data_IF_591995356662
#
_entry.id   IF_591995356662
#
_cell.length_a   1.000
_cell.length_b   1.000
_cell.length_c   1.000
_cell.angle_alpha   90.00
_cell.angle_beta   90.00
_cell.angle_gamma   90.00
#
_symmetry.space_group_name_H-M   'P 1'
#
loop_
_entity.id
_entity.type
_entity.pdbx_description
1 polymer ?
#
# COMPACT_ATOMS: atom_id res chain seq x y z
N UNK A 1 -6.78 49.53 -32.45
CA UNK A 1 -8.26 49.39 -33.16
C UNK A 1 -9.00 47.84 -32.59
N UNK A 2 -10.31 47.46 -32.69
CA UNK A 2 -11.01 46.34 -32.78
C UNK A 2 -10.86 45.12 -33.46
N UNK A 3 -10.84 43.53 -32.49
CA UNK A 3 -11.47 42.72 -33.55
C UNK A 3 -13.22 43.29 -33.42
N UNK A 4 -14.07 42.27 -33.76
CA UNK A 4 -14.16 41.55 -34.44
C UNK A 4 -14.90 40.58 -35.75
N UNK A 5 -14.88 39.74 -35.77
CA UNK A 5 -16.53 38.58 -36.04
C UNK A 5 -17.07 38.05 -37.27
N UNK A 6 -16.92 36.78 -37.85
CA UNK A 6 -18.03 36.28 -38.71
C UNK A 6 -18.53 37.35 -40.08
N UNK A 7 -18.92 36.29 -41.06
CA UNK A 7 -20.18 35.98 -41.97
C UNK A 7 -20.19 35.62 -43.28
N UNK A 8 -21.49 34.93 -43.59
CA UNK A 8 -21.15 33.77 -44.44
C UNK A 8 -21.99 33.99 -45.44
N UNK A 9 -22.28 32.96 -46.65
CA UNK A 9 -23.21 32.88 -48.02
C UNK A 9 -22.69 31.72 -49.00
N UNK A 10 -23.61 30.70 -48.41
CA UNK A 10 -24.56 30.27 -50.04
C UNK A 10 -23.97 30.68 -51.70
N UNK A 11 -24.39 29.85 -52.54
CA UNK A 11 -25.01 28.52 -52.07
C UNK A 11 -24.87 27.77 -53.99
N UNK A 12 -25.75 26.82 -53.87
CA UNK A 12 -26.29 26.39 -55.76
C UNK A 12 -25.20 25.66 -56.33
N UNK A 13 -24.78 24.60 -57.13
CA UNK A 13 -26.62 23.35 -57.08
C UNK A 13 -26.65 22.34 -58.54
N UNK A 14 -27.77 21.43 -58.44
CA UNK A 14 -27.89 20.90 -59.80
C UNK A 14 -27.07 19.95 -60.14
N UNK A 15 -27.53 18.88 -60.94
CA UNK A 15 -28.44 18.62 -60.90
C UNK A 15 -28.16 16.40 -61.23
N UNK A 16 -29.38 15.47 -61.12
CA UNK A 16 -29.65 14.08 -61.30
C UNK A 16 -28.83 13.41 -62.88
N UNK A 17 -28.94 12.44 -62.14
CA UNK A 17 -29.82 11.15 -63.31
C UNK A 17 -29.89 10.00 -62.48
N UNK A 18 -30.73 8.55 -62.87
CA UNK A 18 -31.07 8.14 -62.04
C UNK A 18 -31.33 6.71 -62.65
N UNK A 19 -31.09 5.12 -62.44
CA UNK A 19 -31.58 4.21 -62.95
C UNK A 19 -30.59 2.85 -61.70
N UNK A 20 -30.75 2.08 -61.55
CA UNK A 20 -32.04 0.81 -61.29
C UNK A 20 -32.48 -0.50 -60.90
N UNK A 21 -33.36 -0.98 -60.41
CA UNK A 21 -33.31 -2.27 -59.83
C UNK A 21 -32.40 -3.09 -59.00
N UNK A 22 -33.45 -3.64 -57.79
CA UNK A 22 -34.35 -4.29 -57.58
C UNK A 22 -34.29 -5.80 -57.35
N UNK A 23 -35.27 -6.56 -56.42
CA UNK A 23 -35.49 -8.03 -56.10
C UNK A 23 -34.42 -8.47 -54.79
N UNK A 24 -35.15 -9.45 -53.82
CA UNK A 24 -36.49 -9.51 -53.59
C UNK A 24 -36.61 -10.78 -53.28
N UNK A 25 -36.86 -11.82 -52.15
CA UNK A 25 -37.94 -13.04 -52.34
C UNK A 25 -38.51 -13.15 -50.87
N UNK A 26 -39.08 -13.86 -51.02
CA UNK A 26 -40.16 -14.56 -49.77
C UNK A 26 -40.59 -15.28 -49.81
N UNK A 27 -41.32 -15.73 -48.34
CA UNK A 27 -42.47 -16.96 -47.91
C UNK A 27 -42.21 -18.44 -48.43
N UNK A 28 -42.55 -19.23 -47.39
CA UNK A 28 -43.60 -19.85 -47.57
C UNK A 28 -43.60 -20.98 -46.21
N UNK A 29 -44.77 -21.56 -45.60
CA UNK A 29 -45.31 -22.48 -44.26
C UNK A 29 -46.25 -23.56 -44.48
N UNK A 30 -46.48 -24.52 -43.51
CA UNK A 30 -47.13 -25.31 -42.99
C UNK A 30 -46.79 -26.80 -43.64
N UNK A 31 -47.01 -27.76 -43.41
CA UNK A 31 -47.18 -28.38 -41.72
C UNK A 31 -47.01 -29.75 -41.75
N UNK A 32 -47.42 -30.13 -40.02
CA UNK A 32 -48.19 -31.35 -40.16
C UNK A 32 -47.63 -32.20 -38.76
N UNK A 33 -49.51 -32.75 -37.96
CA UNK A 33 -49.35 -33.71 -37.21
C UNK A 33 -48.38 -34.31 -36.01
N UNK A 34 -48.90 -35.45 -34.98
CA UNK A 34 -48.68 -35.74 -33.88
C UNK A 34 -48.52 -37.27 -33.40
N UNK A 35 -47.41 -37.69 -32.93
CA UNK A 35 -47.38 -39.25 -32.49
C UNK A 35 -46.40 -39.09 -31.01
N UNK A 36 -46.14 -39.32 -30.13
CA UNK A 36 -47.10 -40.41 -29.38
C UNK A 36 -46.68 -40.83 -28.25
N UNK A 37 -47.04 -42.02 -27.31
CA UNK A 37 -47.22 -42.31 -25.87
C UNK A 37 -46.05 -43.34 -25.26
N UNK A 38 -46.18 -43.03 -24.02
CA UNK A 38 -45.99 -43.80 -22.88
C UNK A 38 -44.67 -44.95 -22.93
N UNK A 39 -43.60 -44.43 -21.90
CA UNK A 39 -42.53 -45.31 -21.49
C UNK A 39 -41.70 -44.75 -20.61
N UNK A 40 -41.49 -44.59 -19.31
CA UNK A 40 -41.87 -45.22 -18.34
C UNK A 40 -42.07 -44.89 -17.04
N UNK A 41 -43.04 -45.09 -15.75
CA UNK A 41 -43.38 -45.22 -14.60
C UNK A 41 -41.98 -45.43 -13.77
N UNK A 42 -41.15 -45.12 -13.12
CA UNK A 42 -40.79 -45.39 -11.89
C UNK A 42 -40.40 -44.53 -11.28
N UNK A 43 -40.80 -44.48 -9.39
CA UNK A 43 -40.49 -43.96 -8.51
C UNK A 43 -39.05 -43.70 -7.69
N UNK A 44 -38.58 -43.29 -7.24
CA UNK A 44 -39.13 -42.06 -6.00
C UNK A 44 -38.66 -40.76 -5.89
N UNK A 45 -39.74 -40.36 -5.00
CA UNK A 45 -39.36 -39.01 -4.42
C UNK A 45 -38.42 -38.80 -3.41
N UNK A 46 -38.39 -37.46 -2.90
CA UNK A 46 -37.24 -37.45 -1.43
C UNK A 46 -35.98 -37.23 -1.61
N UNK A 47 -35.45 -36.06 -1.98
CA UNK A 47 -34.86 -35.21 -0.76
C UNK A 47 -34.73 -33.60 -1.63
N UNK A 48 -35.08 -32.95 -0.23
CA UNK A 48 -35.10 -31.13 -0.63
C UNK A 48 -33.35 -31.41 -0.05
N UNK A 49 -32.50 -30.91 -0.82
CA UNK A 49 -31.66 -30.03 -0.35
C UNK A 49 -31.17 -29.13 0.29
N UNK A 50 -31.27 -29.32 1.77
CA UNK A 50 -31.39 -28.37 2.71
C UNK A 50 -29.82 -27.45 2.80
N UNK A 51 -29.85 -26.55 2.41
CA UNK A 51 -28.48 -25.71 2.43
C UNK A 51 -27.53 -26.07 3.58
N UNK A 52 -26.68 -26.10 2.90
CA UNK A 52 -25.39 -26.64 4.07
C UNK A 52 -25.25 -25.88 4.88
N UNK A 53 -25.13 -26.24 6.41
CA UNK A 53 -25.36 -25.28 7.78
C UNK A 53 -23.84 -24.16 7.54
N UNK A 54 -24.64 -22.99 7.90
CA UNK A 54 -23.85 -21.94 7.66
C UNK A 54 -22.95 -21.61 9.55
N UNK A 55 -21.72 -21.30 9.32
CA UNK A 55 -21.14 -20.95 10.72
C UNK A 55 -20.59 -19.47 10.44
N UNK A 56 -21.08 -18.10 11.38
CA UNK A 56 -20.49 -16.92 11.21
C UNK A 56 -19.29 -17.13 12.23
N UNK A 57 -18.13 -16.87 11.80
CA UNK A 57 -16.71 -16.54 12.75
C UNK A 57 -16.46 -15.09 12.67
N UNK A 58 -15.40 -14.36 13.79
CA UNK A 58 -15.07 -13.19 14.17
C UNK A 58 -14.00 -12.64 13.76
N UNK A 59 -13.54 -12.27 12.60
CA UNK A 59 -12.17 -12.29 11.93
C UNK A 59 -11.37 -10.85 12.47
N UNK A 60 -10.30 -10.80 13.23
CA UNK A 60 -10.11 -9.69 13.47
C UNK A 60 -8.69 -9.45 12.82
N UNK A 61 -8.96 -8.00 12.20
CA UNK A 61 -8.41 -7.38 11.32
C UNK A 61 -8.12 -5.97 11.58
N UNK A 62 -7.04 -5.42 11.40
CA UNK A 62 -6.70 -3.65 11.55
C UNK A 62 -7.36 -3.33 12.36
N UNK A 63 -7.25 -3.55 14.18
CA UNK A 63 -7.81 -2.94 15.30
C UNK A 63 -9.43 -3.53 15.30
N UNK A 64 -10.47 -3.97 13.97
CA UNK A 64 -11.59 -4.15 14.11
C UNK A 64 -12.25 -5.83 14.20
N UNK A 65 -12.68 -6.07 14.27
CA UNK A 65 -13.45 -7.46 14.12
C UNK A 65 -14.79 -7.33 13.16
N UNK A 66 -14.44 -8.30 12.26
CA UNK A 66 -15.14 -8.39 10.92
C UNK A 66 -15.98 -9.84 11.28
N UNK A 67 -17.27 -9.97 11.23
CA UNK A 67 -18.14 -10.95 11.08
C UNK A 67 -18.11 -11.27 10.20
N UNK A 68 -18.08 -12.89 9.73
CA UNK A 68 -17.90 -13.48 8.31
C UNK A 68 -18.89 -14.71 8.47
N UNK A 69 -20.02 -15.24 7.46
CA UNK A 69 -20.50 -16.32 7.17
C UNK A 69 -19.98 -17.09 5.93
N UNK A 70 -19.73 -18.25 6.68
CA UNK A 70 -18.82 -19.22 6.08
C UNK A 70 -19.57 -20.80 6.42
N UNK A 71 -19.72 -21.79 5.02
CA UNK A 71 -19.99 -23.09 5.48
C UNK A 71 -19.35 -23.40 6.44
N UNK A 72 -19.86 -24.60 7.24
CA UNK A 72 -19.70 -25.20 8.04
C UNK A 72 -18.40 -26.50 7.70
N UNK A 73 -18.60 -27.03 6.57
CA UNK A 73 -16.89 -27.67 5.81
C UNK A 73 -16.53 -26.63 4.88
N UNK A 74 -16.68 -25.89 4.83
CA UNK A 74 -15.73 -24.87 4.07
C UNK A 74 -13.98 -25.23 4.62
N UNK A 75 -13.16 -25.13 3.48
CA UNK A 75 -11.81 -24.80 3.86
C UNK A 75 -10.91 -23.57 4.15
N UNK A 76 -9.84 -23.48 4.66
CA UNK A 76 -8.79 -22.40 4.98
C UNK A 76 -8.92 -21.25 3.75
N UNK A 77 -9.11 -22.47 2.41
CA UNK A 77 -8.78 -21.27 1.13
C UNK A 77 -10.17 -20.84 0.76
N UNK A 78 -10.93 -21.38 1.26
CA UNK A 78 -12.61 -20.88 0.62
C UNK A 78 -12.77 -19.74 1.80
N UNK A 79 -12.24 -19.82 2.78
CA UNK A 79 -12.58 -18.41 4.00
C UNK A 79 -11.39 -17.37 3.52
N UNK A 80 -10.22 -17.99 2.96
CA UNK A 80 -9.28 -16.57 2.08
C UNK A 80 -10.07 -15.73 1.53
N UNK A 81 -10.30 -16.69 0.22
CA UNK A 81 -11.14 -16.02 -0.45
C UNK A 81 -12.37 -15.29 -0.67
N UNK A 82 -13.49 -15.79 1.23
CA UNK A 82 -14.15 -14.57 1.18
C UNK A 82 -14.15 -13.47 2.21
N UNK A 83 -12.55 -13.61 2.54
CA UNK A 83 -12.03 -12.48 3.17
C UNK A 83 -10.79 -11.36 2.57
N UNK A 84 -11.10 -12.00 1.20
CA UNK A 84 -10.37 -11.01 0.07
C UNK A 84 -10.69 -9.80 -0.25
N UNK A 85 -12.10 -9.65 -0.79
CA UNK A 85 -13.05 -8.64 -0.92
C UNK A 85 -13.25 -7.90 0.60
N UNK A 86 -13.24 -8.54 1.71
CA UNK A 86 -13.52 -7.65 3.04
C UNK A 86 -12.48 -6.75 3.91
N UNK A 87 -11.52 -7.95 3.51
CA UNK A 87 -9.70 -7.27 4.03
C UNK A 87 -8.94 -6.32 3.07
N UNK A 88 -9.26 -6.48 1.72
CA UNK A 88 -8.23 -5.94 0.43
C UNK A 88 -7.05 -6.70 0.70
N UNK A 89 -6.85 -7.90 1.56
CA UNK A 89 -5.14 -8.58 1.50
C UNK A 89 -5.61 -10.27 0.20
N UNK A 90 -4.73 -10.01 -0.84
CA UNK A 90 -5.20 -11.18 -1.48
C UNK A 90 -4.83 -12.69 -0.69
N UNK A 91 -5.31 -13.65 -0.97
CA UNK A 91 -5.41 -15.00 -0.22
C UNK A 91 -3.70 -15.42 -0.07
N UNK A 92 -2.77 -15.39 -0.62
CA UNK A 92 -1.62 -15.22 -0.60
C UNK A 92 -0.64 -14.65 0.46
N UNK A 93 -1.34 -13.74 0.71
CA UNK A 93 -1.15 -12.62 1.72
C UNK A 93 -1.62 -12.51 3.17
N UNK A 94 -2.53 -13.61 3.13
CA UNK A 94 -2.97 -13.79 4.27
C UNK A 94 -2.73 -14.74 5.02
N UNK A 95 -2.28 -14.27 6.40
CA UNK A 95 -1.81 -15.69 7.17
C UNK A 95 -2.98 -15.65 8.21
N UNK A 96 -4.16 -16.78 8.44
CA UNK A 96 -5.16 -16.60 9.65
C UNK A 96 -4.14 -17.44 10.60
N UNK A 97 -5.39 -16.88 11.67
CA UNK A 97 -4.20 -17.85 13.07
C UNK A 97 -5.69 -17.75 14.04
N UNK A 98 -5.70 -19.01 14.69
CA UNK A 98 -7.12 -19.10 15.42
C UNK A 98 -6.29 -20.12 16.71
N UNK A 99 -6.34 -20.15 18.04
CA UNK A 99 -6.39 -20.09 19.09
C UNK A 99 -4.58 -20.50 19.11
N UNK A 100 -3.69 -19.63 18.44
CA UNK A 100 -2.42 -19.81 18.60
C UNK A 100 -1.84 -20.61 17.35
N UNK A 101 -2.67 -20.85 16.61
CA UNK A 101 -2.42 -22.19 15.34
C UNK A 101 -2.63 -21.30 14.13
N UNK A 102 -1.19 -21.49 13.13
CA UNK A 102 -1.71 -20.93 11.93
C UNK A 102 -2.94 -21.90 11.08
N UNK A 103 -3.74 -21.20 10.28
CA UNK A 103 -4.35 -22.03 9.82
C UNK A 103 -3.97 -22.66 8.11
N UNK A 104 -3.52 -24.28 8.07
CA UNK A 104 -2.90 -24.39 6.78
C UNK A 104 -3.87 -24.62 5.63
N UNK A 105 -3.31 -23.82 4.41
CA UNK A 105 -3.74 -24.21 3.18
C UNK A 105 -4.46 -25.69 2.89
N UNK A 106 -5.36 -26.00 1.97
CA UNK A 106 -6.15 -26.87 2.04
C UNK A 106 -6.73 -28.01 3.50
N UNK A 107 -6.55 -27.12 4.41
CA UNK A 107 -7.41 -27.76 5.54
C UNK A 107 -8.86 -27.40 5.62
N UNK A 108 -10.02 -28.23 6.40
CA UNK A 108 -10.99 -27.67 6.66
C UNK A 108 -10.83 -27.14 7.73
N UNK A 109 -11.82 -26.15 8.01
CA UNK A 109 -12.65 -24.90 9.00
C UNK A 109 -12.61 -25.63 10.02
N UNK A 110 -13.58 -26.84 10.09
CA UNK A 110 -13.54 -28.35 11.07
C UNK A 110 -12.46 -28.45 11.74
N UNK A 111 -11.51 -29.38 11.17
CA UNK A 111 -10.33 -29.97 11.68
C UNK A 111 -8.83 -28.95 11.98
N UNK A 112 -9.63 -28.03 11.77
CA UNK A 112 -8.51 -26.62 12.96
C UNK A 112 -9.59 -25.94 14.18
N UNK A 113 -10.52 -26.75 14.12
CA UNK A 113 -11.63 -26.34 15.38
C UNK A 113 -11.91 -25.40 15.30
N UNK A 114 -12.27 -24.46 14.04
CA UNK A 114 -12.90 -23.42 13.62
C UNK A 114 -14.16 -23.53 13.66
N UNK A 115 -14.96 -23.12 14.53
CA UNK A 115 -16.37 -23.37 14.61
C UNK A 115 -17.06 -21.62 14.86
N UNK A 116 -18.82 -22.10 14.72
CA UNK A 116 -19.83 -21.04 15.03
C UNK A 116 -19.16 -19.88 16.32
N UNK A 117 -18.91 -18.58 16.11
CA UNK A 117 -18.41 -17.65 17.42
C UNK A 117 -16.99 -17.77 17.43
N UNK A 118 -16.12 -18.53 16.61
CA UNK A 118 -14.61 -18.67 16.67
C UNK A 118 -13.88 -17.11 16.52
N UNK A 119 -12.96 -16.88 17.13
CA UNK A 119 -12.16 -15.71 16.92
C UNK A 119 -11.16 -16.26 16.00
N UNK A 120 -11.40 -15.72 14.62
CA UNK A 120 -9.33 -15.76 13.77
C UNK A 120 -8.76 -14.59 13.47
N UNK A 121 -7.32 -14.59 14.00
CA UNK A 121 -6.60 -13.24 13.51
C UNK A 121 -6.54 -13.41 12.48
N UNK A 122 -6.48 -12.37 11.28
CA UNK A 122 -5.81 -11.97 9.98
C UNK A 122 -5.00 -11.57 10.60
N UNK A 123 -3.53 -11.41 9.59
CA UNK A 123 -2.16 -11.08 9.64
C UNK A 123 -1.80 -11.23 8.11
N UNK A 124 -1.83 -9.71 7.12
CA UNK A 124 -1.90 -9.21 6.29
C UNK A 124 0.23 -9.40 5.79
N UNK A 125 0.44 -10.19 5.56
CA UNK A 125 1.82 -9.65 4.67
C UNK A 125 1.79 -8.72 3.91
N UNK A 126 3.20 -7.54 4.51
CA UNK A 126 3.48 -6.83 3.14
C UNK A 126 3.46 -6.90 2.19
N UNK A 127 3.04 -5.71 1.40
CA UNK A 127 2.87 -5.71 -0.22
C UNK A 127 1.64 -6.63 -1.00
N UNK A 128 1.12 -7.48 -0.10
CA UNK A 128 -0.11 -8.20 -0.65
C UNK A 128 -1.48 -8.12 -0.37
N UNK A 129 -1.64 -6.82 -0.17
CA UNK A 129 -3.20 -6.16 -0.60
C UNK A 129 -3.54 -5.90 -2.12
N UNK A 130 -5.01 -6.31 -2.36
CA UNK A 130 -5.13 -6.29 -3.81
C UNK A 130 -5.40 -4.43 -3.85
N UNK A 131 -4.77 -4.26 -4.67
CA UNK A 131 -5.06 -2.78 -5.27
C UNK A 131 -6.59 -2.91 -5.86
N UNK A 132 -7.74 -2.76 -5.54
CA UNK A 132 -8.90 -2.76 -6.71
C UNK A 132 -8.74 -1.27 -7.24
N UNK A 133 -7.68 -1.12 -8.30
CA UNK A 133 -7.66 -0.34 -9.51
C UNK A 133 -9.33 0.06 -10.06
N UNK A 134 -9.62 1.40 -10.15
CA UNK A 134 -10.51 1.86 -10.88
C UNK A 134 -10.73 1.05 -12.60
N UNK A 135 -11.92 0.74 -12.64
CA UNK A 135 -12.49 -0.42 -13.73
C UNK A 135 -11.86 0.40 -14.68
N UNK A 136 -10.77 0.89 -15.50
CA UNK A 136 -10.56 1.37 -16.99
C UNK A 136 -11.43 0.72 -17.78
N UNK A 137 -12.20 1.36 -19.11
CA UNK A 137 -13.21 0.94 -19.69
C UNK A 137 -12.27 0.35 -20.71
N UNK A 138 -10.90 -0.04 -20.93
CA UNK A 138 -9.89 -0.46 -22.34
C UNK A 138 -9.16 -1.24 -21.61
N UNK A 139 -9.21 -2.43 -20.85
CA UNK A 139 -9.00 -3.92 -20.29
C UNK A 139 -10.11 -4.54 -20.76
N UNK A 140 -9.22 -4.99 -22.15
CA UNK A 140 -9.64 -5.97 -23.01
C UNK A 140 -8.65 -6.94 -22.61
N UNK A 141 -8.92 -7.97 -21.67
CA UNK A 141 -8.34 -9.37 -21.43
C UNK A 141 -9.28 -10.38 -21.13
N UNK A 142 -9.30 -11.78 -22.08
CA UNK A 142 -10.20 -12.70 -22.35
C UNK A 142 -10.48 -13.22 -20.91
N UNK A 143 -11.57 -13.51 -21.11
CA UNK A 143 -12.51 -14.70 -20.34
C UNK A 143 -13.83 -15.48 -21.17
N UNK A 144 -13.60 -16.25 -22.00
CA UNK A 144 -14.07 -16.72 -22.77
C UNK A 144 -15.37 -17.74 -22.09
N UNK A 145 -16.55 -17.46 -22.08
CA UNK A 145 -18.02 -18.69 -22.34
C UNK A 145 -18.84 -18.34 -23.01
N UNK A 146 -19.14 -18.94 -23.62
CA UNK A 146 -20.36 -19.04 -24.54
C UNK A 146 -21.78 -19.09 -24.40
N UNK A 147 -22.58 -18.25 -25.35
CA UNK A 147 -23.92 -17.52 -25.04
C UNK A 147 -24.77 -19.22 -24.53
N UNK A 148 -26.05 -18.52 -23.84
CA UNK A 148 -27.20 -19.16 -24.48
C UNK A 148 -28.56 -18.81 -23.84
N UNK A 149 -29.12 -18.26 -25.40
CA UNK A 149 -30.74 -16.84 -24.90
C UNK A 149 -31.85 -18.34 -24.80
N UNK A 150 -32.32 -18.01 -23.91
CA UNK A 150 -34.01 -18.23 -24.32
C UNK A 150 -34.60 -16.80 -23.89
N UNK A 151 -36.15 -16.57 -24.20
CA UNK A 151 -37.10 -15.77 -23.50
C UNK A 151 -38.17 -16.19 -23.74
N UNK A 152 -38.67 -15.83 -22.56
CA UNK A 152 -40.23 -15.55 -22.77
C UNK A 152 -40.65 -14.92 -21.32
N UNK A 153 -41.66 -14.34 -21.98
CA UNK A 153 -42.05 -13.60 -20.35
C UNK A 153 -43.21 -14.43 -18.83
N UNK A 154 -42.93 -14.23 -18.01
CA UNK A 154 -44.43 -14.17 -16.46
C UNK A 154 -43.92 -12.99 -15.96
N UNK A 155 -45.01 -12.64 -15.30
CA UNK A 155 -44.65 -11.82 -13.87
C UNK A 155 -45.53 -12.46 -12.87
N UNK A 156 -44.65 -12.32 -11.67
CA UNK A 156 -44.77 -12.18 -10.48
C UNK A 156 -44.30 -12.27 -9.35
N UNK A 157 -43.82 -10.90 -8.42
CA UNK A 157 -43.91 -11.21 -6.89
C UNK A 157 -42.84 -11.78 -5.97
N UNK A 158 -42.05 -12.55 -5.66
CA UNK A 158 -41.90 -11.82 -4.18
C UNK A 158 -40.16 -11.99 -4.23
N UNK A 159 -39.54 -10.96 -3.03
CA UNK A 159 -38.14 -11.03 -2.05
C UNK A 159 -37.04 -10.73 -2.84
N UNK A 160 -36.50 -9.72 -2.32
CA UNK A 160 -35.33 -9.07 -2.50
C UNK A 160 -34.15 -10.10 -2.51
N UNK A 161 -33.45 -10.61 -3.40
CA UNK A 161 -32.31 -11.38 -3.35
C UNK A 161 -31.32 -9.97 -3.83
N UNK A 162 -30.72 -9.79 -2.38
CA UNK A 162 -29.73 -9.02 -2.65
C UNK A 162 -28.44 -8.79 -1.47
N UNK A 163 -27.64 -10.16 -1.51
CA UNK A 163 -26.45 -9.96 -1.35
C UNK A 163 -25.60 -9.10 -2.39
N UNK A 164 -26.00 -7.48 -2.09
CA UNK A 164 -24.97 -5.99 -2.47
C UNK A 164 -23.59 -6.54 -1.81
N UNK A 165 -22.29 -6.96 -2.47
CA UNK A 165 -21.26 -6.49 -2.45
C UNK A 165 -21.23 -5.41 -2.28
N UNK A 166 -20.83 -4.58 -1.29
CA UNK A 166 -20.37 -3.34 -0.24
C UNK A 166 -19.38 -2.70 -1.39
N UNK A 167 -19.86 -1.31 -1.58
CA UNK A 167 -19.29 -0.36 -2.55
C UNK A 167 -17.49 -0.66 -2.41
N UNK A 168 -16.35 0.08 -3.50
CA UNK A 168 -15.57 0.08 -2.92
C UNK A 168 -15.14 1.13 -1.84
N UNK A 169 -16.09 2.27 -1.56
CA UNK A 169 -16.31 3.29 -1.00
C UNK A 169 -16.66 2.81 0.67
N UNK A 170 -17.88 2.46 0.34
CA UNK A 170 -17.94 1.30 1.48
C UNK A 170 -17.36 0.96 2.35
N UNK A 171 -16.27 0.02 1.60
CA UNK A 171 -15.42 -0.77 1.92
C UNK A 171 -14.10 -0.27 2.70
N UNK A 172 -13.90 0.76 1.90
CA UNK A 172 -12.92 2.11 2.22
C UNK A 172 -13.26 2.51 3.70
N UNK A 173 -14.67 2.71 3.67
CA UNK A 173 -15.03 3.55 4.75
C UNK A 173 -15.20 2.59 6.26
N UNK A 174 -14.87 1.06 5.79
CA UNK A 174 -15.69 0.37 6.51
C UNK A 174 -14.38 -0.54 7.75
N UNK A 175 -12.84 -0.20 6.59
CA UNK A 175 -11.49 -0.52 7.20
C UNK A 175 -11.20 0.63 7.57
N UNK A 176 -11.18 1.62 6.60
CA UNK A 176 -9.94 2.92 6.62
C UNK A 176 -8.77 2.29 6.26
N UNK A 177 -8.75 1.96 5.44
CA UNK A 177 -7.56 1.40 4.75
C UNK A 177 -8.15 1.47 3.02
N UNK A 178 -7.26 1.94 2.31
CA UNK A 178 -7.23 2.41 0.66
C UNK A 178 -5.75 2.47 0.66
N UNK A 179 -5.94 1.15 -0.44
CA UNK A 179 -4.41 0.60 -0.81
C UNK A 179 -4.70 0.37 -2.06
N UNK A 180 -3.95 1.33 -3.17
CA UNK A 180 -3.91 1.31 -4.32
C UNK A 180 -2.59 1.61 -4.71
N UNK A 181 -1.33 0.82 -4.37
CA UNK A 181 -0.12 0.61 -5.03
C UNK A 181 -0.68 -0.22 -6.12
N UNK A 182 0.63 0.34 -6.95
CA UNK A 182 0.68 -0.71 -8.10
C UNK A 182 -0.49 -0.78 -9.47
N UNK A 183 -0.95 0.00 -9.43
CA UNK A 183 -2.49 0.64 -10.14
C UNK A 183 -2.50 1.27 -11.67
N UNK A 184 -1.57 1.70 -11.84
CA UNK A 184 -1.44 3.01 -13.24
C UNK A 184 -2.13 4.28 -13.07
N UNK A 185 -2.28 4.83 -12.19
CA UNK A 185 -2.93 5.46 -11.67
C UNK A 185 -2.07 6.73 -12.12
N UNK A 186 -2.74 8.04 -12.29
CA UNK A 186 -2.78 8.82 -13.34
C UNK A 186 -2.54 10.16 -11.85
N UNK A 187 -3.77 9.92 -10.91
CA UNK A 187 -4.44 10.85 -10.01
C UNK A 187 -5.12 9.58 -8.68
N UNK A 188 -5.40 9.85 -7.76
CA UNK A 188 -6.18 8.91 -6.92
C UNK A 188 -7.62 9.46 -7.05
N UNK A 189 -7.96 8.52 -7.19
CA UNK A 189 -10.02 8.44 -7.20
C UNK A 189 -10.52 9.41 -6.47
N UNK A 190 -11.53 9.66 -6.65
CA UNK A 190 -12.42 10.79 -6.23
C UNK A 190 -13.56 10.29 -5.09
N UNK A 191 -13.62 8.65 -5.31
CA UNK A 191 -14.10 8.06 -4.21
C UNK A 191 -12.88 8.27 -2.67
N UNK A 192 -11.78 8.25 -2.88
CA UNK A 192 -11.37 8.80 -1.86
C UNK A 192 -11.24 9.30 -1.18
N UNK A 193 -11.50 10.81 -1.63
CA UNK A 193 -11.86 11.76 -0.96
C UNK A 193 -13.23 12.08 -0.07
N UNK A 194 -14.18 11.28 -0.90
CA UNK A 194 -15.44 10.84 -0.29
C UNK A 194 -15.81 10.04 0.61
N UNK A 195 -14.07 9.58 1.08
CA UNK A 195 -14.04 8.72 2.23
C UNK A 195 -14.11 9.47 3.69
N UNK A 196 -13.19 10.31 3.44
CA UNK A 196 -12.95 11.55 4.75
C UNK A 196 -12.34 10.95 5.74
N UNK A 197 -13.01 11.54 6.82
CA UNK A 197 -12.34 11.22 8.72
C UNK A 197 -12.31 9.36 8.57
N UNK A 198 -13.05 8.67 7.42
CA UNK A 198 -12.90 7.38 7.95
C UNK A 198 -11.80 6.33 8.10
N UNK A 199 -10.78 7.44 6.55
CA UNK A 199 -9.71 6.61 6.23
C UNK A 199 -8.09 7.02 6.97
N UNK A 200 -7.23 5.90 7.45
CA UNK A 200 -6.44 6.11 8.68
C UNK A 200 -5.02 5.53 7.78
N UNK A 201 -5.35 4.87 6.39
CA UNK A 201 -4.17 4.56 5.44
C UNK A 201 -4.52 4.89 4.26
N UNK A 202 -3.93 5.81 3.50
CA UNK A 202 -4.12 5.83 2.19
C UNK A 202 -2.62 5.44 1.26
N UNK A 203 -2.10 4.30 0.75
CA UNK A 203 -1.35 3.70 -0.07
C UNK A 203 -1.79 3.67 -1.42
N UNK A 204 -1.00 5.25 -1.99
CA UNK A 204 -0.71 4.90 -3.50
C UNK A 204 0.36 4.67 -4.31
N UNK A 205 1.53 3.84 -3.66
CA UNK A 205 2.97 3.96 -3.86
C UNK A 205 2.25 3.50 -5.44
N UNK A 206 3.61 3.88 -5.77
CA UNK A 206 3.88 2.63 -7.61
C UNK A 206 2.99 2.94 -8.36
N UNK A 207 2.47 4.09 -8.51
CA UNK A 207 2.13 4.85 -9.63
C UNK A 207 2.49 6.17 -10.57
N UNK A 208 1.61 6.56 -11.08
CA UNK A 208 2.14 7.97 -12.48
C UNK A 208 1.33 9.27 -11.80
N UNK A 209 0.89 8.94 -10.65
CA UNK A 209 0.34 10.22 -9.82
C UNK A 209 0.98 11.75 -9.52
N UNK A 210 0.47 12.74 -10.61
CA UNK A 210 1.03 14.02 -10.61
C UNK A 210 0.35 15.07 -9.52
N UNK A 211 -0.84 14.71 -9.06
CA UNK A 211 -1.51 16.04 -8.16
C UNK A 211 -2.03 15.16 -7.28
N UNK A 212 -1.52 15.90 -6.20
CA UNK A 212 -2.40 15.44 -4.81
C UNK A 212 -2.92 16.80 -4.35
N UNK A 213 -4.44 16.86 -5.29
CA UNK A 213 -5.27 18.13 -5.00
C UNK A 213 -5.96 18.56 -3.25
N UNK A 214 -6.43 19.45 -2.59
CA UNK A 214 -6.26 19.89 -1.16
C UNK A 214 -7.84 19.27 -1.02
N UNK A 215 -8.30 18.50 -1.38
CA UNK A 215 -9.33 17.53 -0.97
C UNK A 215 -8.61 16.39 -0.12
N UNK A 216 -7.13 16.18 0.10
CA UNK A 216 -5.98 15.71 0.69
C UNK A 216 -7.16 15.94 2.47
N UNK A 217 -7.46 17.40 2.54
CA UNK A 217 -7.86 17.63 3.95
C UNK A 217 -8.93 17.12 4.66
N UNK A 218 -10.12 16.36 3.37
CA UNK A 218 -10.95 15.60 4.02
C UNK A 218 -10.75 14.57 4.88
N UNK A 219 -9.26 13.56 4.96
CA UNK A 219 -9.03 12.66 5.74
C UNK A 219 -8.38 12.90 6.56
N UNK A 220 -8.95 13.69 7.50
CA UNK A 220 -8.45 14.04 9.20
C UNK A 220 -8.25 12.81 9.98
N UNK A 221 -8.40 11.93 9.85
CA UNK A 221 -7.55 10.67 10.56
C UNK A 221 -6.72 9.86 9.83
N UNK A 222 -6.25 10.36 8.88
CA UNK A 222 -5.23 9.86 8.00
C UNK A 222 -3.58 9.61 9.11
N UNK A 223 -3.47 8.45 9.53
CA UNK A 223 -1.91 8.11 9.73
C UNK A 223 -1.10 7.82 9.24
N UNK A 224 -1.29 7.24 7.71
CA UNK A 224 -0.38 6.97 7.16
C UNK A 224 -0.63 7.37 5.51
N UNK A 225 0.45 8.28 4.97
CA UNK A 225 0.53 8.34 3.63
C UNK A 225 1.73 8.27 3.01
N UNK A 226 1.24 7.44 1.76
CA UNK A 226 2.16 6.61 1.10
C UNK A 226 2.03 6.82 -0.34
N UNK A 227 3.09 7.64 -0.87
CA UNK A 227 3.20 8.08 -2.24
C UNK A 227 4.34 7.80 -2.72
N UNK A 228 5.17 7.21 -2.23
CA UNK A 228 6.41 6.29 -3.09
C UNK A 228 6.44 6.26 -4.25
N UNK A 229 7.47 6.29 -5.09
CA UNK A 229 7.37 6.10 -6.40
C UNK A 229 5.68 6.70 -7.53
N UNK A 230 6.30 8.18 -7.74
CA UNK A 230 5.12 8.59 -8.52
C UNK A 230 5.90 10.11 -9.08
N UNK A 231 5.03 10.80 -9.84
CA UNK A 231 5.36 11.40 -10.81
C UNK A 231 5.42 13.08 -9.76
N UNK A 232 5.20 13.31 -8.24
CA UNK A 232 4.66 14.11 -7.76
C UNK A 232 5.81 15.40 -7.52
N UNK A 233 5.32 16.51 -8.52
CA UNK A 233 6.43 17.83 -7.71
C UNK A 233 5.52 18.91 -6.89
N UNK A 234 6.59 19.62 -6.63
CA UNK A 234 6.06 20.88 -5.37
C UNK A 234 5.08 21.58 -6.09
N UNK A 235 4.70 21.91 -7.26
CA UNK A 235 3.41 22.77 -7.77
C UNK A 235 2.14 22.06 -7.72
N UNK A 236 2.33 20.69 -7.65
CA UNK A 236 1.12 20.07 -7.61
C UNK A 236 0.55 19.20 -6.39
N UNK A 237 1.52 19.53 -5.56
CA UNK A 237 1.20 19.15 -4.02
C UNK A 237 0.51 20.10 -3.27
N UNK A 238 -0.63 19.60 -2.60
CA UNK A 238 -1.32 20.70 -1.79
C UNK A 238 -0.91 20.49 -0.56
N UNK A 239 0.08 21.48 -0.41
CA UNK A 239 0.91 21.75 1.19
C UNK A 239 -0.45 21.95 2.54
N UNK A 240 -0.81 22.61 2.04
CA UNK A 240 -2.01 23.32 3.05
C UNK A 240 -3.23 22.11 3.43
N UNK A 241 -3.50 21.41 2.43
CA UNK A 241 -4.16 20.15 2.18
C UNK A 241 -4.07 19.60 3.14
N UNK A 242 -1.94 19.16 3.67
CA UNK A 242 -1.49 17.98 3.89
C UNK A 242 -1.34 18.69 5.51
N UNK A 243 -0.92 19.92 5.42
CA UNK A 243 -0.51 20.82 7.10
C UNK A 243 -2.07 20.48 8.27
N UNK A 244 -3.28 20.09 7.07
CA UNK A 244 -4.58 20.17 8.02
C UNK A 244 -4.49 18.68 8.95
N UNK A 245 -3.43 17.88 8.18
CA UNK A 245 -3.56 15.90 8.51
C UNK A 245 -2.94 16.06 10.22
N UNK A 246 -3.29 16.75 11.07
CA UNK A 246 -2.43 16.41 12.34
C UNK A 246 -2.55 15.33 13.10
N UNK A 247 -3.13 13.99 12.94
CA UNK A 247 -2.46 12.97 13.03
C UNK A 247 -1.75 11.96 12.38
N UNK A 248 -1.50 12.45 11.33
CA UNK A 248 -0.06 11.66 10.63
C UNK A 248 1.09 11.52 10.91
N UNK A 249 1.25 10.36 11.38
CA UNK A 249 2.49 9.52 11.72
C UNK A 249 3.47 9.45 10.77
N UNK A 250 3.18 9.17 9.51
CA UNK A 250 4.15 8.67 8.78
C UNK A 250 3.74 8.88 7.52
N UNK A 251 4.79 9.76 6.69
CA UNK A 251 4.33 10.46 5.43
C UNK A 251 6.08 9.83 4.18
N UNK A 252 5.55 9.33 3.35
CA UNK A 252 6.18 8.77 2.01
C UNK A 252 6.28 9.41 0.95
N UNK A 253 6.89 10.58 0.72
CA UNK A 253 7.76 10.69 -0.55
C UNK A 253 8.18 10.23 -1.36
N UNK A 254 8.96 9.57 -1.10
CA UNK A 254 10.33 9.30 -1.67
C UNK A 254 10.25 8.59 -3.04
N UNK A 255 11.03 8.96 -3.94
CA UNK A 255 10.76 8.31 -5.10
C UNK A 255 9.61 9.32 -6.43
N UNK A 256 10.01 11.03 -6.14
CA UNK A 256 9.60 11.79 -7.06
C UNK A 256 10.07 12.87 -7.46
N UNK A 257 9.46 13.92 -8.03
CA UNK A 257 10.27 14.59 -8.88
C UNK A 257 10.37 16.33 -7.93
N UNK A 258 10.48 15.94 -6.47
CA UNK A 258 10.47 17.53 -5.56
C UNK A 258 11.32 17.86 -5.13
N UNK A 259 11.36 19.35 -5.77
CA UNK A 259 12.91 20.49 -5.63
C UNK A 259 12.71 20.74 -4.25
N UNK A 260 11.67 21.12 -3.21
CA UNK A 260 11.71 21.57 -2.39
C UNK A 260 10.50 21.37 -1.10
N UNK A 261 10.69 21.44 -0.02
CA UNK A 261 9.49 21.15 0.82
C UNK A 261 8.99 22.60 1.92
N UNK A 262 7.69 23.10 1.94
CA UNK A 262 7.77 24.83 2.41
C UNK A 262 7.33 24.51 3.61
N UNK A 263 7.42 25.45 4.49
CA UNK A 263 7.39 25.90 6.01
C UNK A 263 6.08 24.90 6.56
N UNK A 264 5.20 25.01 5.83
CA UNK A 264 3.77 24.25 6.27
C UNK A 264 4.19 22.87 6.85
N UNK A 265 4.72 22.50 6.10
CA UNK A 265 5.29 20.95 6.69
C UNK A 265 5.76 20.95 7.79
N UNK A 266 6.19 21.61 8.76
CA UNK A 266 6.34 21.95 10.50
C UNK A 266 5.07 21.67 10.81
N UNK A 267 4.14 21.84 10.76
CA UNK A 267 2.65 21.64 11.12
C UNK A 267 2.25 20.16 11.45
N UNK A 268 3.10 19.32 10.75
CA UNK A 268 2.91 18.04 10.94
C UNK A 268 3.05 17.36 12.57
N UNK A 269 3.06 17.71 13.36
CA UNK A 269 3.88 18.05 15.05
C UNK A 269 3.91 16.70 15.39
N UNK A 270 2.46 15.69 14.66
CA UNK A 270 2.65 14.62 15.22
C UNK A 270 3.64 13.41 14.26
N UNK A 271 4.31 13.93 13.45
CA UNK A 271 4.90 13.25 12.58
C UNK A 271 6.29 11.79 13.47
N UNK A 272 6.06 10.97 12.36
CA UNK A 272 7.32 9.90 13.74
C UNK A 272 8.15 9.62 12.43
N UNK A 273 7.29 9.49 11.36
CA UNK A 273 8.44 8.95 10.05
C UNK A 273 8.06 9.89 8.87
N UNK A 274 9.15 10.36 8.22
CA UNK A 274 9.45 11.05 7.10
C UNK A 274 10.48 10.69 5.88
N UNK A 275 9.92 9.93 4.49
CA UNK A 275 10.76 9.64 3.68
C UNK A 275 10.12 10.45 2.59
N UNK A 276 11.49 11.35 2.11
CA UNK A 276 12.01 12.28 0.83
C UNK A 276 12.94 11.47 -0.31
N UNK A 277 13.54 10.38 0.04
CA UNK A 277 14.32 9.97 -0.55
C UNK A 277 14.73 9.75 -1.95
N UNK A 278 15.54 10.44 -2.89
CA UNK A 278 15.13 10.01 -3.98
C UNK A 278 14.69 10.97 -4.90
N UNK A 279 14.77 12.20 -4.12
CA UNK A 279 13.73 13.98 -5.06
C UNK A 279 15.12 14.37 -5.19
N UNK A 280 14.96 15.45 -5.72
CA UNK A 280 15.81 16.33 -5.97
C UNK A 280 15.78 17.99 -5.53
N UNK A 281 15.89 17.48 -3.72
CA UNK A 281 15.46 18.46 -2.52
C UNK A 281 17.11 19.30 -2.31
N UNK A 282 17.08 20.34 -2.62
CA UNK A 282 18.00 21.17 -2.84
C UNK A 282 18.77 21.67 -1.25
N UNK A 283 17.38 21.70 -0.43
CA UNK A 283 17.35 21.76 1.10
C UNK A 283 15.97 21.29 1.95
N UNK A 284 16.39 21.18 3.33
CA UNK A 284 14.96 21.22 4.71
C UNK A 284 14.89 22.45 4.42
N UNK A 285 13.41 22.97 5.27
CA UNK A 285 12.92 24.08 5.73
C UNK A 285 13.51 23.78 6.98
N UNK A 286 13.41 25.02 8.07
CA UNK A 286 13.77 25.75 9.48
C UNK A 286 12.68 24.89 9.97
N UNK A 287 11.62 24.88 9.36
CA UNK A 287 10.06 24.27 10.16
C UNK A 287 10.14 22.71 10.56
N UNK A 288 11.45 22.26 9.60
CA UNK A 288 11.45 20.65 10.04
C UNK A 288 11.57 20.44 11.58
N UNK A 289 12.09 21.33 12.70
CA UNK A 289 12.63 21.30 13.83
C UNK A 289 11.18 21.19 14.46
N UNK A 290 9.98 21.69 14.26
CA UNK A 290 8.75 21.85 14.89
C UNK A 290 8.34 20.12 14.79
N UNK A 291 9.08 18.82 14.11
CA UNK A 291 8.54 18.23 14.14
C UNK A 291 9.12 17.44 15.48
N UNK A 292 8.91 17.44 16.75
CA UNK A 292 9.23 16.74 17.60
C UNK A 292 8.87 15.83 17.68
N UNK A 293 8.61 15.10 17.52
CA UNK A 293 7.96 13.27 17.46
C UNK A 293 8.42 12.89 16.74
N UNK A 294 9.34 13.60 15.53
CA UNK A 294 10.18 12.50 14.35
C UNK A 294 10.85 11.78 14.81
N UNK A 295 11.31 10.79 14.66
CA UNK A 295 11.98 9.68 14.63
C UNK A 295 12.91 8.80 13.62
N UNK A 296 12.15 8.83 12.51
CA UNK A 296 13.28 8.27 11.17
C UNK A 296 12.85 9.98 10.14
N UNK A 297 14.05 10.01 9.97
CA UNK A 297 13.88 10.55 8.72
C UNK A 297 14.67 10.26 7.30
N UNK A 298 14.27 9.82 6.30
CA UNK A 298 15.38 8.89 5.57
C UNK A 298 15.09 10.24 3.56
N UNK A 299 16.23 10.61 3.71
CA UNK A 299 16.42 11.95 3.16
C UNK A 299 17.39 11.37 1.61
N UNK A 300 18.18 10.37 1.62
CA UNK A 300 19.18 9.51 0.82
C UNK A 300 18.83 9.98 -0.48
N UNK A 301 19.73 10.27 -1.64
CA UNK A 301 19.57 10.44 -3.18
C UNK A 301 18.89 11.61 -3.04
N UNK A 302 19.31 12.74 -2.85
CA UNK A 302 18.76 14.19 -2.85
C UNK A 302 19.92 14.78 -3.75
N UNK A 303 19.41 16.41 -3.53
CA UNK A 303 20.62 17.61 -3.78
C UNK A 303 21.00 18.24 -2.44
N UNK A 304 20.79 17.93 -1.49
CA UNK A 304 20.94 18.76 -0.05
C UNK A 304 22.31 19.04 0.33
N UNK A 305 22.42 20.48 0.13
CA UNK A 305 23.36 21.21 0.14
C UNK A 305 23.78 21.46 1.80
N UNK A 306 23.13 21.87 2.23
CA UNK A 306 23.07 22.40 3.50
C UNK A 306 21.93 21.73 4.28
N UNK A 307 21.82 22.11 5.80
CA UNK A 307 20.84 21.54 6.67
C UNK A 307 20.30 22.85 8.08
N UNK A 308 19.28 23.12 7.91
CA UNK A 308 18.59 24.16 8.92
C UNK A 308 19.62 23.81 10.34
N UNK A 309 19.97 24.63 11.09
CA UNK A 309 20.00 24.54 12.50
C UNK A 309 19.21 23.87 13.77
N UNK A 310 18.28 24.10 12.77
CA UNK A 310 16.68 23.56 13.25
C UNK A 310 16.38 21.95 13.56
N UNK A 311 17.31 21.41 12.59
CA UNK A 311 17.33 19.60 12.91
C UNK A 311 17.98 19.06 13.70
N UNK A 312 18.58 20.11 14.70
CA UNK A 312 18.95 19.61 16.22
C UNK A 312 17.65 19.73 17.04
N UNK A 313 16.75 20.33 16.56
CA UNK A 313 15.41 20.41 17.69
C UNK A 313 14.20 19.13 17.54
N UNK A 314 14.45 18.10 16.45
CA UNK A 314 13.82 17.19 16.60
C UNK A 314 14.50 15.86 17.51
N UNK A 315 14.04 16.24 18.98
CA UNK A 315 14.65 15.41 19.62
C UNK A 315 14.26 14.14 19.78
N UNK A 316 13.42 13.68 19.23
CA UNK A 316 13.11 12.33 19.34
C UNK A 316 13.64 11.58 17.97
N UNK A 317 14.75 12.15 17.32
CA UNK A 317 14.94 11.70 16.15
C UNK A 317 16.06 10.17 16.23
N UNK A 318 16.03 9.05 16.30
CA UNK A 318 16.71 8.08 16.21
C UNK A 318 17.36 7.40 14.90
N UNK A 319 17.02 7.73 13.71
CA UNK A 319 17.48 7.48 12.46
C UNK A 319 17.29 8.15 11.52
N UNK A 320 18.30 8.46 10.98
CA UNK A 320 18.71 9.66 9.45
C UNK A 320 19.55 9.22 8.75
N UNK A 321 18.82 9.25 7.52
CA UNK A 321 19.92 9.19 6.00
C UNK A 321 19.55 10.11 5.33
N UNK A 322 21.13 10.45 5.06
CA UNK A 322 21.38 12.01 4.22
C UNK A 322 22.59 10.81 2.96
N UNK A 323 22.12 9.84 3.28
CA UNK A 323 23.40 9.62 2.08
C UNK A 323 23.55 9.67 0.34
N UNK A 324 24.34 10.51 -0.20
CA UNK A 324 24.39 10.49 -1.32
C UNK A 324 23.35 11.82 -1.80
N UNK A 325 24.43 13.12 -0.87
CA UNK A 325 23.69 14.37 -1.08
C UNK A 325 24.66 15.28 -1.74
N UNK A 326 24.67 16.69 -1.26
CA UNK A 326 26.04 17.52 -1.50
C UNK A 326 26.03 18.29 -0.22
N UNK A 327 25.98 17.60 1.44
CA UNK A 327 26.75 18.05 2.21
C UNK A 327 28.03 18.79 2.35
N UNK A 328 28.92 19.49 2.69
CA UNK A 328 29.84 19.74 2.80
C UNK A 328 29.88 20.05 4.57
N UNK A 329 28.96 20.36 5.44
CA UNK A 329 29.02 20.24 6.89
C UNK A 329 28.02 19.92 7.26
N UNK A 330 27.75 19.40 8.75
CA UNK A 330 26.43 19.00 9.21
C UNK A 330 26.93 20.17 10.09
N UNK A 331 25.19 20.66 10.75
CA UNK A 331 25.96 21.94 11.96
C UNK A 331 25.32 21.35 13.54
N UNK A 332 26.42 22.02 14.29
CA UNK A 332 26.64 21.54 15.33
C UNK A 332 25.19 21.43 16.48
N UNK A 333 24.43 21.79 15.87
CA UNK A 333 22.96 21.37 16.34
C UNK A 333 22.63 19.64 16.32
N UNK A 334 23.50 19.07 15.60
CA UNK A 334 23.27 17.34 15.46
C UNK A 334 23.47 17.23 16.42
N UNK A 335 24.54 17.75 17.46
CA UNK A 335 24.72 17.26 19.19
C UNK A 335 23.87 17.65 20.17
N UNK A 336 22.07 17.98 19.69
CA UNK A 336 21.19 18.20 20.54
C UNK A 336 20.59 16.68 20.41
N UNK A 337 20.75 15.71 19.35
CA UNK A 337 20.19 14.51 19.27
C UNK A 337 20.94 13.26 19.60
N UNK A 338 20.42 13.85 21.30
CA UNK A 338 20.80 12.28 22.03
C UNK A 338 20.07 11.41 22.16
N UNK A 339 19.06 11.13 21.20
CA UNK A 339 18.63 9.40 20.77
C UNK A 339 18.89 9.35 19.80
N UNK A 340 20.07 9.92 18.53
CA UNK A 340 19.76 9.44 17.87
C UNK A 340 20.86 8.02 17.97
N UNK A 341 20.67 7.10 16.93
CA UNK A 341 21.34 5.65 17.38
C UNK A 341 21.90 5.43 15.56
N UNK A 342 21.15 6.07 14.79
CA UNK A 342 21.71 5.48 13.34
C UNK A 342 21.85 6.54 12.48
N UNK A 343 23.11 6.91 11.64
CA UNK A 343 23.44 8.02 10.85
C UNK A 343 24.11 7.93 9.82
N UNK A 344 23.53 8.38 8.75
CA UNK A 344 24.04 7.78 7.20
C UNK A 344 24.33 8.55 6.61
N UNK A 345 25.56 9.19 6.17
CA UNK A 345 26.01 10.34 5.77
C UNK A 345 27.21 10.32 4.25
N UNK A 346 26.66 8.67 4.13
CA UNK A 346 27.57 8.10 2.84
C UNK A 346 27.25 8.80 1.25
N UNK A 347 28.94 8.66 1.01
CA UNK A 347 28.48 9.90 -0.64
C UNK A 347 28.25 11.21 -0.10
N UNK A 348 29.13 11.89 0.60
CA UNK A 348 29.09 13.47 0.47
C UNK A 348 30.18 14.02 0.86
N UNK A 349 30.20 15.68 0.10
CA UNK A 349 31.29 16.13 0.72
C UNK A 349 32.06 17.15 1.94
N UNK A 350 31.62 15.89 2.55
CA UNK A 350 31.56 16.24 4.02
C UNK A 350 33.37 16.16 4.57
N UNK A 351 33.99 16.94 5.27
CA UNK A 351 34.97 17.01 5.44
C UNK A 351 35.70 17.00 6.88
N UNK A 352 34.62 17.37 7.89
CA UNK A 352 34.66 17.35 9.16
C UNK A 352 32.99 16.74 9.76
N UNK A 353 33.63 16.73 10.47
CA UNK A 353 31.77 16.32 11.87
C UNK A 353 31.66 17.63 12.82
N UNK A 354 30.52 17.47 13.36
CA UNK A 354 30.21 18.79 14.64
C UNK A 354 31.30 17.97 16.47
N UNK A 355 32.10 19.08 16.78
CA UNK A 355 33.06 18.92 17.89
C UNK A 355 32.16 18.08 18.68
N UNK A 356 30.77 18.32 18.84
CA UNK A 356 29.80 17.78 19.86
C UNK A 356 29.24 16.55 19.66
N UNK A 357 29.38 16.00 18.38
CA UNK A 357 28.60 14.56 18.04
C UNK A 357 28.83 13.45 19.09
N UNK A 358 29.71 12.80 19.24
CA UNK A 358 30.16 11.64 19.73
C UNK A 358 29.89 11.81 21.35
N UNK A 359 30.54 12.85 21.92
CA UNK A 359 29.63 13.75 23.44
C UNK A 359 28.63 13.37 23.89
N UNK A 360 27.42 14.09 23.02
CA UNK A 360 26.18 13.78 22.73
C UNK A 360 25.29 13.01 22.68
N UNK A 361 25.40 12.95 21.41
CA UNK A 361 24.91 11.30 20.74
C UNK A 361 25.00 10.03 21.04
N UNK A 362 24.66 10.21 22.84
CA UNK A 362 25.14 8.75 23.26
C UNK A 362 24.97 7.49 23.01
N UNK A 363 24.09 7.50 22.42
CA UNK A 363 22.99 6.44 21.67
C UNK A 363 23.60 6.31 20.27
N UNK A 364 24.25 6.72 19.89
CA UNK A 364 24.81 6.55 18.74
C UNK A 364 25.47 4.94 18.36
N UNK A 365 25.50 4.51 17.99
CA UNK A 365 25.52 3.02 17.03
C UNK A 365 26.41 2.38 15.86
N UNK A 366 25.67 3.82 14.96
CA UNK A 366 26.09 3.48 13.18
C UNK A 366 26.01 4.54 12.98
N UNK A 367 27.68 5.19 12.45
CA UNK A 367 27.82 5.91 11.30
C UNK A 367 28.21 5.44 10.62
N UNK A 368 27.73 5.82 9.13
CA UNK A 368 28.27 5.64 7.40
C UNK A 368 28.73 6.73 7.00
N UNK A 369 29.86 6.75 6.49
CA UNK A 369 30.74 7.66 6.41
C UNK A 369 31.43 7.58 5.16
N UNK A 370 31.25 6.16 4.18
CA UNK A 370 31.92 5.50 3.00
C UNK A 370 31.53 6.88 1.92
N UNK A 371 33.15 7.22 1.47
CA UNK A 371 32.87 7.94 0.06
C UNK A 371 32.64 9.41 0.60
N UNK A 372 33.21 9.85 1.97
CA UNK A 372 33.63 11.22 2.59
C UNK A 372 34.83 11.59 2.47
N UNK A 373 35.29 12.96 2.95
CA UNK A 373 36.90 12.77 2.64
C UNK A 373 37.05 12.62 4.33
N UNK A 374 36.15 12.76 5.67
CA UNK A 374 36.41 12.17 6.59
C UNK A 374 37.07 10.70 6.73
N UNK A 375 38.45 11.03 7.34
CA UNK A 375 39.70 9.64 7.77
C UNK A 375 39.43 9.28 9.48
N UNK A 376 39.93 8.31 9.30
CA UNK A 376 39.73 7.79 10.93
C UNK A 376 40.67 9.00 11.49
N UNK A 377 41.92 9.24 11.22
CA UNK A 377 42.47 10.24 12.20
C UNK A 377 41.73 11.62 12.49
N UNK A 378 40.99 12.07 11.07
CA UNK A 378 39.71 13.22 11.82
C UNK A 378 39.05 12.68 12.82
N UNK A 379 38.71 11.74 12.89
CA UNK A 379 37.17 10.57 13.89
C UNK A 379 37.96 11.04 15.41
N UNK A 380 39.63 10.63 15.16
CA UNK A 380 40.25 10.32 16.45
C UNK A 380 40.60 11.76 16.95
N UNK A 381 40.30 12.48 16.51
CA UNK A 381 40.44 14.48 17.33
C UNK A 381 38.89 14.51 18.12
N UNK A 382 37.69 13.77 17.02
CA UNK A 382 36.51 14.48 18.06
C UNK A 382 36.59 14.11 19.24
N UNK A 383 35.79 15.08 20.27
CA UNK A 383 35.27 15.01 21.57
C UNK A 383 34.65 13.66 21.77
N UNK A 384 34.90 12.24 22.46
CA UNK A 384 33.56 11.01 22.99
C UNK A 384 34.00 10.26 21.71
N UNK A 385 34.79 10.45 20.39
CA UNK A 385 34.88 8.87 19.49
C UNK A 385 35.38 7.70 20.14
N UNK A 386 36.52 7.58 21.73
CA UNK A 386 36.68 6.14 22.02
C UNK A 386 35.32 5.27 22.68
N UNK A 387 34.23 6.24 23.35
CA UNK A 387 33.01 5.71 23.75
C UNK A 387 32.29 5.22 22.58
N UNK A 388 32.16 6.17 21.23
CA UNK A 388 31.44 5.90 20.48
C UNK A 388 31.93 4.69 19.43
N UNK A 389 33.71 4.14 19.28
CA UNK A 389 34.40 3.36 18.60
C UNK A 389 33.37 1.95 19.46
N UNK A 390 33.89 1.91 20.79
CA UNK A 390 33.55 0.94 21.52
C UNK A 390 31.80 0.32 21.69
N UNK A 391 31.36 1.16 21.68
CA UNK A 391 29.33 0.85 21.44
C UNK A 391 29.57 0.75 20.22
N UNK A 392 30.58 1.09 18.90
CA UNK A 392 30.46 0.54 17.38
C UNK A 392 30.97 -0.96 17.21
N UNK A 393 32.03 -1.52 18.07
CA UNK A 393 32.47 -2.92 18.03
C UNK A 393 31.98 -3.57 18.75
N UNK A 394 31.30 -3.02 19.84
CA UNK A 394 30.00 -4.34 20.98
C UNK A 394 29.26 -4.65 20.06
N UNK A 395 28.62 -3.73 19.03
CA UNK A 395 27.32 -3.82 17.98
C UNK A 395 27.87 -5.03 17.41
N UNK A 396 28.91 -4.59 16.28
CA UNK A 396 29.59 -5.50 15.82
C UNK A 396 29.94 -6.72 16.19
N UNK A 397 30.47 -7.19 17.51
CA UNK A 397 30.48 -8.36 18.31
C UNK A 397 29.31 -9.51 18.51
N UNK A 398 28.45 -8.69 18.71
CA UNK A 398 27.08 -9.61 18.82
C UNK A 398 26.39 -9.67 17.80
N UNK A 399 26.51 -9.07 16.67
CA UNK A 399 26.21 -9.75 15.27
C UNK A 399 26.85 -10.72 14.78
N UNK A 400 28.28 -10.47 15.01
CA UNK A 400 29.29 -11.92 14.75
C UNK A 400 28.86 -13.16 15.82
N UNK A 401 28.64 -13.04 16.98
CA UNK A 401 28.02 -14.28 18.15
C UNK A 401 26.96 -14.62 17.68
N UNK A 402 25.98 -13.75 17.03
CA UNK A 402 24.29 -14.29 16.49
C UNK A 402 24.57 -15.23 15.37
N UNK A 403 25.49 -14.70 14.61
CA UNK A 403 25.76 -15.93 13.36
C UNK A 403 26.25 -17.22 13.48
N UNK A 404 27.15 -17.05 13.78
CA UNK A 404 28.00 -18.22 14.66
C UNK A 404 27.25 -19.20 15.49
N UNK A 405 25.94 -18.49 16.11
CA UNK A 405 25.15 -19.56 17.03
C UNK A 405 24.05 -19.95 16.16
N UNK A 406 24.01 -19.45 15.13
CA UNK A 406 23.22 -19.81 14.12
C UNK A 406 23.21 -20.94 13.36
N UNK A 407 25.03 -21.11 13.25
CA UNK A 407 25.39 -22.11 12.34
C UNK A 407 25.79 -23.50 13.34
N UNK A 408 25.35 -23.75 14.37
CA UNK A 408 26.30 -24.54 15.66
C UNK A 408 25.04 -26.02 15.40
N UNK A 409 24.00 -25.79 14.28
CA UNK A 409 23.06 -26.76 14.07
C UNK A 409 22.96 -27.35 13.02
N UNK A 410 23.90 -27.72 12.55
CA UNK A 410 24.27 -28.77 11.15
C UNK A 410 24.30 -30.16 11.60
N UNK A 411 23.88 -30.73 11.42
CA UNK A 411 23.44 -32.51 12.16
C UNK A 411 24.81 -33.23 11.50
N UNK A 412 25.75 -33.13 12.62
CA UNK A 412 26.96 -34.65 12.39
C UNK A 412 26.23 -35.54 13.14
N UNK A 413 25.43 -36.02 12.37
CA UNK A 413 24.38 -37.54 13.35
C UNK A 413 24.07 -38.29 12.38
N UNK A 414 24.55 -38.30 11.12
CA UNK A 414 24.47 -39.14 9.98
C UNK A 414 25.39 -40.43 9.39
N UNK A 415 26.19 -40.45 9.96
CA UNK A 415 26.81 -41.52 9.44
C UNK A 415 27.68 -42.86 10.33
N UNK A 416 26.63 -43.05 11.23
CA UNK A 416 27.53 -44.76 12.57
C UNK A 416 26.26 -45.52 12.43
N UNK A 417 25.56 -45.83 11.78
CA UNK A 417 24.32 -46.90 11.43
C UNK A 417 24.24 -48.18 10.43
N UNK A 418 25.73 -48.67 9.84
CA UNK A 418 26.21 -49.54 9.15
C UNK A 418 27.45 -50.45 9.54
N UNK A 419 27.50 -51.02 10.76
CA UNK A 419 28.65 -51.82 11.35
C UNK A 419 28.41 -52.77 12.53
N UNK A 420 27.31 -53.77 12.28
CA UNK A 420 27.18 -54.57 13.46
C UNK A 420 25.47 -55.32 12.97
N UNK A 421 25.32 -56.44 12.43
CA UNK A 421 25.87 -57.99 12.35
C UNK A 421 25.39 -57.97 14.29
#
# INVERSE_FOLDING_TARGET
MHRPKHGPEQAKGNTHTAQNEENGAALRQLPIQSTETELWKDRPTEAMESSPPTITIQVKFAGRTIPVEVPAAATTVELKRLLQPLTNVLPRGQRLVCKGKVLQDAASLSSMQVVGGSKVMLIASQGLHQGDGPITKNSSSSATSVTRTLNVKERQTQKPEAVVGKSRAERWKLTGVVALHDCDLKAVPEEVWGCGPSVRILDASNNCIKEIPHKISALKSLNKLLLTANDIDDENISWEGLSCLQKLLNLSLSQNRLVSLPSTLGSLTSLHELRIANNRLDNLPIEIGSLKHLQILIANNNRITSLPSSIGDCESLTEVDLSSNLLTELPEAFGKLGNLKVLHLRNNGLTSLPSTLFKKCVQLITLDLHGTEITNDILRQVEGWEEFDERRRQKHQKQLDFRVGSSGVFDEGADDDNMRR
#
